data_IF_461080140778
#
_entry.id   IF_461080140778
#
_cell.length_a   1.000
_cell.length_b   1.000
_cell.length_c   1.000
_cell.angle_alpha   90.00
_cell.angle_beta   90.00
_cell.angle_gamma   90.00
#
_symmetry.space_group_name_H-M   'P 1'
#
loop_
_entity.id
_entity.type
_entity.pdbx_description
1 polymer ?
#
# COMPACT_ATOMS: atom_id res chain seq x y z
N UNK A 1 -52.21 28.61 -5.82
CA UNK A 1 -50.99 28.03 -6.88
C UNK A 1 -50.02 28.54 -6.43
N UNK A 2 -49.63 29.05 -5.13
CA UNK A 2 -47.95 29.23 -5.05
C UNK A 2 -47.64 28.15 -3.35
N UNK A 3 -48.12 27.82 -2.54
CA UNK A 3 -47.87 27.05 -1.70
C UNK A 3 -47.10 25.79 -2.27
N UNK A 4 -47.49 24.76 -3.00
CA UNK A 4 -46.92 23.44 -3.62
C UNK A 4 -45.85 23.79 -4.23
N UNK A 5 -45.51 25.19 -4.92
CA UNK A 5 -43.54 25.62 -5.66
C UNK A 5 -43.13 25.47 -4.23
N UNK A 6 -43.12 26.00 -3.62
CA UNK A 6 -42.05 26.18 -1.62
C UNK A 6 -41.85 24.68 -1.31
N UNK A 7 -42.86 23.69 -1.61
CA UNK A 7 -42.90 22.46 -0.87
C UNK A 7 -41.78 21.50 -1.98
N UNK A 8 -41.88 21.72 -3.05
CA UNK A 8 -41.24 21.09 -3.99
C UNK A 8 -39.84 21.58 -4.39
N UNK A 9 -39.47 22.75 -4.16
CA UNK A 9 -38.05 23.90 -3.63
C UNK A 9 -37.38 23.14 -2.29
N UNK A 10 -38.14 23.16 -1.49
CA UNK A 10 -37.54 22.66 -0.36
C UNK A 10 -37.05 20.94 -0.05
N UNK A 11 -38.15 20.12 -0.77
CA UNK A 11 -37.63 19.13 -1.02
C UNK A 11 -36.31 18.77 -1.89
N UNK A 12 -36.33 19.52 -2.99
CA UNK A 12 -34.76 19.23 -3.50
C UNK A 12 -34.06 19.43 -2.92
N UNK A 13 -33.87 21.07 -2.25
CA UNK A 13 -32.96 21.41 -1.34
C UNK A 13 -32.26 19.90 -0.55
N UNK A 14 -33.39 19.57 -0.28
CA UNK A 14 -32.71 18.11 1.38
C UNK A 14 -32.41 17.11 0.71
N UNK A 15 -32.72 16.72 -0.53
CA UNK A 15 -32.34 15.95 -1.23
C UNK A 15 -30.96 15.61 -2.18
N UNK A 16 -30.58 16.99 -2.27
CA UNK A 16 -28.84 17.61 -2.79
C UNK A 16 -28.19 17.54 -1.47
N UNK A 17 -28.42 17.32 -0.37
CA UNK A 17 -27.24 17.10 0.87
C UNK A 17 -26.65 15.73 1.40
N UNK A 18 -26.88 14.99 0.42
CA UNK A 18 -26.05 13.52 0.21
C UNK A 18 -24.81 14.13 -1.08
N UNK A 19 -24.33 15.56 -0.50
CA UNK A 19 -23.05 15.09 -1.19
C UNK A 19 -21.83 14.28 -0.27
N UNK A 20 -21.73 12.98 -0.82
CA UNK A 20 -21.21 11.90 0.13
C UNK A 20 -19.76 12.22 0.31
N UNK A 21 -19.31 12.61 1.36
CA UNK A 21 -17.82 12.23 1.63
C UNK A 21 -16.77 11.89 0.39
N UNK A 22 -15.81 13.15 0.34
CA UNK A 22 -15.04 12.78 -1.04
C UNK A 22 -14.08 11.39 -0.82
N UNK A 23 -14.06 10.33 -0.30
CA UNK A 23 -13.84 8.94 0.02
C UNK A 23 -12.50 8.99 -1.11
N UNK A 24 -11.79 9.81 -2.73
CA UNK A 24 -11.26 9.96 -3.21
C UNK A 24 -9.87 11.05 -2.54
N UNK A 25 -10.69 12.04 -1.58
CA UNK A 25 -9.56 12.70 -0.96
C UNK A 25 -8.79 11.58 0.36
N UNK A 26 -9.55 10.83 0.60
CA UNK A 26 -8.77 10.22 2.05
C UNK A 26 -8.20 9.02 1.90
N UNK A 27 -7.42 8.95 0.48
CA UNK A 27 -6.58 7.64 -0.10
C UNK A 27 -5.35 8.29 -0.42
N UNK A 28 -4.75 8.07 0.36
CA UNK A 28 -2.69 8.79 0.05
C UNK A 28 -2.63 7.99 -1.59
N UNK A 29 -2.01 8.24 -2.45
CA UNK A 29 -1.61 7.10 -3.44
C UNK A 29 -0.22 6.11 -2.63
N UNK A 30 -0.26 4.76 -3.55
CA UNK A 30 0.44 4.21 -3.16
C UNK A 30 2.10 4.42 -3.84
N UNK A 31 3.28 5.05 -3.10
CA UNK A 31 4.29 5.25 -3.12
C UNK A 31 5.14 3.95 -3.47
N UNK A 32 5.34 4.66 -4.81
CA UNK A 32 6.38 3.73 -5.85
C UNK A 32 7.95 2.97 -5.39
N UNK A 33 8.39 1.86 -4.67
CA UNK A 33 9.56 1.63 -4.39
C UNK A 33 10.27 0.83 -5.20
N UNK A 34 11.28 0.55 -5.35
CA UNK A 34 12.32 -0.58 -5.43
C UNK A 34 12.49 -1.35 -4.08
N UNK A 35 12.31 -3.02 -4.90
CA UNK A 35 12.69 -4.06 -3.62
C UNK A 35 14.10 -4.57 -4.40
N UNK A 36 14.45 -4.93 -3.20
CA UNK A 36 16.28 -5.88 -3.41
C UNK A 36 16.22 -7.22 -2.89
N UNK A 37 16.60 -7.98 -4.11
CA UNK A 37 17.01 -9.85 -3.52
C UNK A 37 18.57 -9.80 -2.28
N UNK A 38 18.09 -10.11 -1.09
CA UNK A 38 19.41 -10.70 -0.75
C UNK A 38 20.26 -11.95 -1.16
N UNK A 39 21.59 -12.46 -1.04
CA UNK A 39 22.12 -13.41 -1.60
C UNK A 39 21.36 -15.06 -1.06
N UNK A 40 20.55 -15.04 -0.24
CA UNK A 40 19.67 -16.48 0.84
C UNK A 40 18.12 -16.02 -0.19
N UNK A 41 18.20 -15.06 -0.92
CA UNK A 41 16.56 -14.98 -1.60
C UNK A 41 15.81 -14.52 -0.83
N UNK A 42 15.85 -13.73 0.34
CA UNK A 42 14.83 -12.77 0.57
C UNK A 42 14.81 -11.49 0.03
N UNK A 43 13.42 -10.95 -0.07
CA UNK A 43 13.38 -9.85 -0.92
C UNK A 43 12.80 -8.95 0.04
N UNK A 44 13.79 -7.89 -0.29
CA UNK A 44 13.38 -6.62 0.73
C UNK A 44 13.04 -5.12 -0.17
N UNK A 45 12.11 -4.02 0.87
CA UNK A 45 11.94 -2.82 0.47
C UNK A 45 12.61 -2.02 1.71
N UNK A 46 12.95 -0.82 1.40
CA UNK A 46 13.50 0.29 2.48
C UNK A 46 12.97 1.31 1.84
N UNK A 47 11.73 1.52 2.89
CA UNK A 47 10.88 2.77 2.75
C UNK A 47 11.57 4.12 3.49
N UNK A 48 11.93 5.18 3.52
CA UNK A 48 11.71 5.94 3.92
C UNK A 48 10.94 6.59 5.34
N UNK A 49 11.26 5.92 6.33
CA UNK A 49 10.46 6.07 7.22
C UNK A 49 9.95 8.34 7.74
N UNK A 50 8.42 8.22 8.23
CA UNK A 50 8.69 9.53 8.91
C UNK A 50 8.19 9.39 10.21
N UNK A 51 8.73 10.39 11.11
CA UNK A 51 8.89 10.22 12.82
C UNK A 51 7.61 10.10 13.04
N UNK A 52 6.50 9.80 12.64
CA UNK A 52 5.11 9.84 13.50
C UNK A 52 4.49 8.48 13.28
N UNK A 53 4.91 7.50 12.26
CA UNK A 53 4.40 6.76 11.09
C UNK A 53 5.60 5.21 11.78
N UNK A 54 5.10 3.89 11.44
CA UNK A 54 5.67 2.57 12.14
C UNK A 54 4.76 1.68 10.78
N UNK A 55 5.58 0.99 10.38
CA UNK A 55 5.40 -0.41 9.56
C UNK A 55 4.08 -1.24 10.29
N UNK A 56 3.30 -1.39 9.25
CA UNK A 56 2.03 -2.48 10.09
C UNK A 56 2.40 -3.57 9.47
N UNK A 57 1.57 -4.02 8.43
CA UNK A 57 1.29 -4.98 7.71
C UNK A 57 2.11 -4.83 6.23
N UNK A 58 2.68 -6.22 5.64
CA UNK A 58 3.26 -6.13 4.54
C UNK A 58 1.96 -7.10 3.67
N UNK A 59 1.32 -6.75 2.43
CA UNK A 59 0.77 -7.49 1.72
C UNK A 59 1.52 -7.84 0.80
N UNK A 60 1.55 -9.38 0.21
CA UNK A 60 2.26 -9.82 -0.86
C UNK A 60 1.71 -10.59 -1.75
N UNK A 61 1.70 -10.43 -2.85
CA UNK A 61 0.59 -11.04 -4.07
C UNK A 61 1.68 -11.60 -5.04
N UNK A 62 1.31 -12.63 -5.63
CA UNK A 62 1.83 -13.63 -7.25
C UNK A 62 0.87 -13.84 -7.64
N UNK A 63 1.57 -14.40 -8.80
CA UNK A 63 0.50 -15.02 -9.51
C UNK A 63 -0.44 -15.88 -9.00
N UNK A 64 -0.26 -16.72 -8.13
CA UNK A 64 -0.68 -18.00 -7.95
C UNK A 64 -1.29 -17.47 -6.42
N UNK A 65 -1.18 -16.88 -5.40
CA UNK A 65 -1.42 -17.05 -3.87
C UNK A 65 -0.77 -15.10 -3.90
N UNK A 66 -1.52 -15.11 -2.62
CA UNK A 66 -1.15 -13.72 -1.64
C UNK A 66 -1.44 -14.17 -0.22
N UNK A 67 -0.48 -13.35 0.56
CA UNK A 67 -0.13 -13.42 1.66
C UNK A 67 0.16 -11.66 2.54
N UNK A 68 -0.62 -11.91 3.69
CA UNK A 68 -0.36 -10.79 4.72
C UNK A 68 0.24 -11.40 5.89
N UNK A 69 1.15 -10.57 5.58
CA UNK A 69 2.37 -10.42 6.99
C UNK A 69 2.48 -9.34 7.77
N UNK A 70 2.71 -9.81 9.01
CA UNK A 70 2.75 -8.45 9.89
C UNK A 70 4.25 -7.93 10.04
N UNK A 71 4.75 -6.56 10.19
CA UNK A 71 6.11 -6.03 10.20
C UNK A 71 6.10 -5.51 10.81
N UNK A 72 5.65 -5.04 12.36
CA UNK A 72 5.74 -4.19 13.26
C UNK A 72 6.89 -4.32 14.25
N UNK A 73 7.57 -5.77 13.73
CA UNK A 73 9.05 -6.11 14.40
C UNK A 73 10.19 -5.49 14.27
N UNK A 74 9.86 -6.05 12.22
CA UNK A 74 11.34 -5.44 11.68
C UNK A 74 11.93 -4.17 11.96
N UNK A 75 13.13 -4.12 12.09
CA UNK A 75 13.66 -3.11 11.97
C UNK A 75 13.95 -2.37 10.44
N UNK A 76 13.11 -1.07 10.86
CA UNK A 76 13.24 -0.34 9.02
C UNK A 76 14.52 -0.16 8.63
N UNK A 77 15.62 -0.41 9.43
CA UNK A 77 16.76 0.63 9.28
C UNK A 77 17.59 -0.57 8.34
N UNK A 78 17.39 -1.46 8.18
CA UNK A 78 17.34 -2.75 8.02
C UNK A 78 16.92 -3.17 6.56
N UNK A 79 15.29 -2.40 6.54
CA UNK A 79 14.37 -2.72 5.27
C UNK A 79 14.09 -3.52 5.65
N UNK A 80 12.29 -3.95 5.21
CA UNK A 80 11.82 -4.71 5.64
C UNK A 80 11.50 -5.53 4.78
N UNK A 81 11.99 -7.07 4.80
CA UNK A 81 12.17 -7.79 4.14
C UNK A 81 11.38 -9.18 4.36
N UNK A 82 10.65 -10.11 3.55
CA UNK A 82 10.08 -10.82 3.11
C UNK A 82 11.28 -12.58 3.01
N UNK A 83 11.20 -13.15 3.88
CA UNK A 83 12.35 -14.64 3.52
C UNK A 83 11.63 -15.64 2.93
N UNK A 84 12.54 -16.54 2.62
CA UNK A 84 11.92 -17.49 1.69
C UNK A 84 11.09 -18.68 2.36
N UNK A 85 10.94 -18.37 3.67
CA UNK A 85 10.31 -19.37 4.83
C UNK A 85 8.99 -18.60 4.87
N UNK A 86 8.93 -17.40 4.53
CA UNK A 86 7.42 -16.68 4.86
C UNK A 86 6.68 -16.68 3.78
N UNK A 87 7.55 -16.51 2.44
CA UNK A 87 6.65 -16.51 1.14
C UNK A 87 7.90 -17.71 -0.14
N UNK A 88 7.97 -18.49 -0.31
CA UNK A 88 9.08 -19.15 -0.87
C UNK A 88 8.72 -18.28 -2.27
N UNK A 89 9.79 -17.46 -2.96
CA UNK A 89 9.34 -16.49 -4.44
C UNK A 89 10.35 -17.73 -5.17
N UNK A 90 9.28 -17.91 -6.85
CA UNK A 90 9.46 -18.50 -7.66
C UNK A 90 10.40 -17.68 -8.60
N UNK A 91 11.43 -18.31 -9.18
CA UNK A 91 11.97 -17.70 -10.53
C UNK A 91 10.85 -17.51 -11.77
N UNK A 92 10.86 -16.43 -12.17
CA UNK A 92 10.19 -15.98 -13.71
C UNK A 92 8.52 -15.60 -13.45
N UNK A 93 8.11 -15.24 -12.15
CA UNK A 93 6.80 -15.11 -11.47
C UNK A 93 7.03 -13.54 -11.39
N UNK A 94 6.25 -12.46 -11.40
CA UNK A 94 6.09 -11.47 -11.20
C UNK A 94 5.44 -11.42 -9.57
N UNK A 95 5.33 -10.50 -8.54
CA UNK A 95 4.77 -9.98 -7.15
C UNK A 95 4.72 -8.82 -7.42
N UNK A 96 3.67 -8.71 -6.30
CA UNK A 96 3.62 -6.77 -5.71
C UNK A 96 3.56 -7.36 -4.48
N UNK A 97 4.08 -6.07 -3.72
CA UNK A 97 4.61 -6.25 -2.15
C UNK A 97 4.41 -4.74 -1.66
N UNK A 98 3.50 -4.77 -1.12
CA UNK A 98 2.90 -3.37 -0.65
C UNK A 98 2.64 -3.72 0.99
N UNK A 99 3.80 -2.69 1.41
CA UNK A 99 3.95 -2.14 3.03
C UNK A 99 3.11 -0.71 3.17
N UNK A 100 1.95 -1.41 4.57
CA UNK A 100 1.82 -0.40 4.73
C UNK A 100 2.17 -0.09 5.81
N UNK A 101 1.73 1.80 6.00
CA UNK A 101 2.29 2.01 7.59
C UNK A 101 1.09 2.51 8.56
N UNK A 102 0.88 2.25 9.40
CA UNK A 102 0.49 2.94 10.45
C UNK A 102 0.42 4.35 11.23
N UNK A 103 -0.10 4.95 11.62
CA UNK A 103 0.10 6.41 12.36
C UNK A 103 0.55 5.73 14.37
N UNK A 104 1.66 6.38 14.46
CA UNK A 104 2.00 5.80 15.73
C UNK A 104 1.03 6.47 17.00
N UNK A 105 0.32 7.92 16.72
CA UNK A 105 -0.92 8.01 17.30
C UNK A 105 -2.01 7.95 16.31
N UNK A 106 -3.16 8.10 17.51
CA UNK A 106 -4.40 7.71 16.76
C UNK A 106 -4.47 9.22 16.13
N UNK A 107 -4.77 8.90 14.95
CA UNK A 107 -5.72 10.09 14.36
C UNK A 107 -6.20 11.13 14.45
N UNK A 108 -5.82 12.40 14.77
CA UNK A 108 -6.94 13.43 15.45
C UNK A 108 -7.85 13.63 13.94
N UNK A 109 -7.32 13.27 13.02
CA UNK A 109 -8.04 13.86 12.07
C UNK A 109 -8.08 12.98 10.50
N UNK A 110 -9.30 12.51 10.04
CA UNK A 110 -9.19 11.25 9.10
C UNK A 110 -8.27 11.88 7.64
N UNK A 111 -8.29 13.02 7.71
CA UNK A 111 -7.47 13.81 6.57
C UNK A 111 -5.95 13.64 6.79
N UNK A 112 -5.35 13.22 8.20
CA UNK A 112 -4.24 13.11 8.25
C UNK A 112 -3.38 12.19 7.53
N UNK A 113 -2.29 12.85 6.49
CA UNK A 113 -1.66 12.01 5.64
C UNK A 113 -0.50 10.38 6.47
N UNK A 114 -0.91 10.04 7.50
CA UNK A 114 -0.74 9.29 8.24
C UNK A 114 -1.07 8.24 7.77
N UNK A 115 -0.03 6.87 8.18
CA UNK A 115 -0.38 5.72 7.02
C UNK A 115 -0.38 6.00 5.46
N UNK A 116 1.20 5.74 5.16
CA UNK A 116 1.19 5.68 3.75
C UNK A 116 1.56 4.61 3.17
N UNK A 117 1.24 3.59 2.10
CA UNK A 117 1.79 2.65 1.62
C UNK A 117 2.84 2.57 0.52
N UNK A 118 3.55 1.65 0.22
CA UNK A 118 4.73 1.64 -0.44
C UNK A 118 4.33 0.34 -1.18
N UNK A 119 4.90 0.47 -2.40
CA UNK A 119 4.28 -0.30 -3.32
C UNK A 119 5.86 -0.89 -4.56
N UNK A 120 5.81 -2.14 -4.14
CA UNK A 120 7.16 -2.81 -5.20
C UNK A 120 6.53 -3.43 -6.09
N UNK A 121 6.71 -3.49 -7.59
CA UNK A 121 6.45 -4.79 -8.37
C UNK A 121 7.55 -4.95 -8.80
N UNK A 122 8.21 -6.64 -9.12
CA UNK A 122 9.21 -6.71 -9.25
C UNK A 122 8.60 -8.79 -10.00
N UNK A 123 10.36 -8.70 -10.83
CA UNK A 123 10.39 -10.40 -11.45
C UNK A 123 10.88 -10.23 -10.34
N UNK A 124 10.84 -12.00 -10.17
CA UNK A 124 12.05 -12.79 -9.65
C UNK A 124 12.87 -13.90 -10.76
N UNK A 125 14.39 -13.46 -10.60
CA UNK A 125 14.91 -14.23 -11.77
C UNK A 125 15.99 -14.59 -10.61
N UNK A 126 16.67 -15.95 -11.62
CA UNK A 126 17.97 -16.74 -10.85
C UNK A 126 19.10 -16.23 -12.03
N UNK A 127 20.07 -15.89 -11.70
CA UNK A 127 21.37 -15.80 -12.34
C UNK A 127 22.52 -16.57 -11.64
N UNK A 128 23.10 -17.22 -12.25
CA UNK A 128 24.10 -18.12 -12.02
C UNK A 128 23.91 -18.83 -10.36
N UNK A 129 22.44 -19.00 -9.66
CA UNK A 129 22.01 -19.69 -8.92
C UNK A 129 21.87 -18.95 -7.78
N UNK A 130 21.88 -17.06 -8.48
CA UNK A 130 21.52 -16.43 -7.05
C UNK A 130 20.30 -15.82 -7.32
N UNK A 131 19.94 -15.52 -6.09
CA UNK A 131 18.38 -14.74 -6.77
C UNK A 131 18.43 -13.30 -7.44
N UNK A 132 17.89 -13.19 -8.09
CA UNK A 132 18.28 -11.35 -8.67
C UNK A 132 16.41 -10.74 -8.68
N UNK A 133 16.28 -9.67 -8.99
CA UNK A 133 14.68 -9.21 -9.33
C UNK A 133 15.28 -8.20 -10.24
N UNK A 134 14.37 -7.74 -11.41
CA UNK A 134 14.07 -7.24 -12.09
C UNK A 134 12.46 -6.13 -11.59
N UNK A 135 13.11 -4.57 -10.84
CA UNK A 135 11.75 -3.87 -10.51
C UNK A 135 11.26 -3.59 -11.87
N UNK A 136 10.10 -3.68 -11.69
CA UNK A 136 8.69 -3.25 -12.75
C UNK A 136 8.14 -2.04 -12.51
N UNK A 137 8.67 -1.11 -12.73
CA UNK A 137 7.79 0.74 -12.91
C UNK A 137 6.53 0.30 -13.59
N UNK A 138 5.92 0.19 -12.71
CA UNK A 138 4.34 1.13 -13.53
C UNK A 138 4.29 2.42 -13.82
N UNK A 139 4.75 2.84 -15.19
CA UNK A 139 4.66 4.15 -15.59
C UNK A 139 3.39 4.67 -14.88
N UNK A 140 3.49 6.17 -14.37
CA UNK A 140 2.25 6.38 -13.70
C UNK A 140 1.01 6.92 -14.57
N UNK A 141 0.50 6.18 -14.84
CA UNK A 141 -1.12 6.92 -15.23
C UNK A 141 -1.77 8.01 -14.98
#
# INVERSE_FOLDING_TARGET
MKANFLLVIAGSILLSACTGDRLDQRYAPDIPIAAHAKANGDICISPSPKENERPDTLYLSGDADEKLIEVESQDLKKGICVTQNDYPFQENHIYSMRLNFAPIEKRRNLQDISGRAFIAHFKVKKLNGAYEIENITQGSR
#
